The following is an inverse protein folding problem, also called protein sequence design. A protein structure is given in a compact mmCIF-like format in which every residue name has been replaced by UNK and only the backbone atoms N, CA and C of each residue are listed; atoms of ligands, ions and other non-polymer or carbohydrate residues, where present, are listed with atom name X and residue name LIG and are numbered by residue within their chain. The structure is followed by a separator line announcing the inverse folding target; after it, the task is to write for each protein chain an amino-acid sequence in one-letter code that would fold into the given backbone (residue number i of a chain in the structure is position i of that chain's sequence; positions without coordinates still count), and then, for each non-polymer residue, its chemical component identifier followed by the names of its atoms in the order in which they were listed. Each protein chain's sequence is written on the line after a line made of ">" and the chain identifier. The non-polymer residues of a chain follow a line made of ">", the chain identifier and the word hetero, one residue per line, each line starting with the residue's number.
data_IF_792529877840
#
_entry.id   IF_792529877840
#
_cell.length_a   1.000
_cell.length_b   1.000
_cell.length_c   1.000
_cell.angle_alpha   90.00
_cell.angle_beta   90.00
_cell.angle_gamma   90.00
#
_symmetry.space_group_name_H-M   'P 1'
#
loop_
_entity.id
_entity.type
_entity.pdbx_description
1 polymer ?
#
# COMPACT_ATOMS: atom_id res chain seq x y z
N UNK A 1 -11.41 -7.02 -25.52
CA UNK A 1 -12.55 -7.11 -24.36
C UNK A 1 -13.31 -5.66 -24.10
N UNK A 2 -14.25 -5.87 -23.58
CA UNK A 2 -14.97 -4.42 -23.06
C UNK A 2 -15.57 -5.48 -21.81
N UNK A 3 -15.47 -4.09 -21.01
CA UNK A 3 -15.95 -4.44 -19.37
C UNK A 3 -15.32 -2.80 -18.57
N UNK A 4 -15.54 -3.07 -17.11
CA UNK A 4 -14.98 -2.22 -16.50
C UNK A 4 -13.34 -2.39 -16.09
N UNK A 5 -12.75 -1.60 -15.48
CA UNK A 5 -11.30 -1.60 -15.70
C UNK A 5 -11.11 -3.09 -14.37
N UNK A 6 -11.58 -2.97 -13.42
CA UNK A 6 -11.98 -4.12 -12.48
C UNK A 6 -11.67 -5.61 -13.18
N UNK A 7 -12.62 -5.32 -14.04
CA UNK A 7 -12.87 -6.92 -14.68
C UNK A 7 -11.90 -7.51 -15.55
N UNK A 8 -11.24 -5.96 -16.36
CA UNK A 8 -10.54 -6.38 -17.27
C UNK A 8 -9.30 -6.41 -16.74
N UNK A 9 -8.76 -5.99 -15.21
CA UNK A 9 -7.40 -6.12 -14.88
C UNK A 9 -7.40 -7.50 -14.29
N UNK A 10 -8.26 -7.99 -13.49
CA UNK A 10 -8.76 -9.27 -12.97
C UNK A 10 -8.64 -10.53 -13.93
N UNK A 11 -9.24 -10.09 -15.22
CA UNK A 11 -8.95 -11.19 -16.12
C UNK A 11 -7.40 -11.44 -16.59
N UNK A 12 -6.67 -9.95 -17.06
CA UNK A 12 -5.44 -9.95 -17.21
C UNK A 12 -4.44 -10.95 -16.12
N UNK A 13 -4.63 -10.34 -15.02
CA UNK A 13 -3.89 -10.79 -14.16
C UNK A 13 -3.91 -12.05 -14.25
N UNK A 14 -5.20 -13.08 -14.47
CA UNK A 14 -5.34 -15.01 -14.58
C UNK A 14 -5.23 -15.38 -15.21
N UNK A 15 -5.29 -15.11 -16.79
CA UNK A 15 -4.69 -15.67 -17.68
C UNK A 15 -3.40 -14.83 -18.45
N UNK A 16 -2.87 -13.42 -18.55
CA UNK A 16 -1.79 -13.00 -18.85
C UNK A 16 -0.86 -13.30 -18.42
N UNK A 17 -1.13 -12.58 -17.23
CA UNK A 17 0.14 -11.84 -16.53
C UNK A 17 1.69 -12.99 -16.09
N UNK A 18 0.83 -14.16 -15.61
CA UNK A 18 1.90 -15.38 -15.36
C UNK A 18 2.79 -15.67 -16.94
N UNK A 19 2.00 -16.01 -17.70
CA UNK A 19 2.81 -16.54 -19.08
C UNK A 19 3.14 -15.36 -19.60
N UNK A 20 3.13 -14.06 -19.54
CA UNK A 20 4.47 -13.26 -19.81
C UNK A 20 5.79 -13.12 -19.18
N UNK A 21 5.03 -13.24 -17.48
CA UNK A 21 6.24 -13.18 -16.66
C UNK A 21 7.10 -14.33 -17.17
N UNK A 22 6.86 -15.95 -17.32
CA UNK A 22 7.46 -16.50 -17.78
C UNK A 22 8.09 -16.84 -19.06
N UNK A 23 7.67 -16.05 -19.83
CA UNK A 23 8.52 -15.72 -21.29
C UNK A 23 9.53 -14.87 -20.78
N UNK A 24 9.28 -13.78 -19.94
CA UNK A 24 10.24 -13.00 -19.86
C UNK A 24 11.24 -13.43 -19.12
N UNK A 25 11.01 -13.97 -17.92
CA UNK A 25 12.10 -14.66 -16.90
C UNK A 25 13.26 -15.83 -17.88
N UNK A 26 11.81 -16.57 -19.15
CA UNK A 26 13.02 -17.59 -19.93
C UNK A 26 14.32 -16.49 -20.97
N UNK A 27 14.05 -15.15 -20.71
CA UNK A 27 14.96 -14.14 -21.72
C UNK A 27 15.77 -13.29 -20.62
N UNK A 28 15.54 -13.79 -19.43
CA UNK A 28 16.14 -12.79 -18.34
C UNK A 28 17.57 -13.63 -17.70
N UNK A 29 17.43 -15.24 -17.61
CA UNK A 29 18.51 -16.32 -17.79
C UNK A 29 18.70 -15.89 -16.08
N UNK A 30 19.28 -15.65 -15.56
CA UNK A 30 19.58 -15.87 -13.71
C UNK A 30 18.77 -15.49 -13.19
N UNK A 31 18.11 -13.61 -13.54
CA UNK A 31 17.74 -12.87 -12.91
C UNK A 31 16.07 -12.79 -13.18
N UNK A 32 15.70 -13.81 -12.47
CA UNK A 32 14.23 -14.01 -12.96
C UNK A 32 13.51 -12.70 -12.04
N UNK A 33 12.19 -12.28 -12.82
CA UNK A 33 10.90 -11.39 -11.87
C UNK A 33 10.56 -12.29 -11.11
N UNK A 34 10.37 -11.79 -9.96
CA UNK A 34 9.30 -12.67 -8.89
C UNK A 34 7.64 -11.91 -9.33
N UNK A 35 6.86 -12.82 -9.21
CA UNK A 35 5.11 -12.76 -9.60
C UNK A 35 5.09 -10.99 -8.66
N UNK A 36 5.35 -10.67 -7.24
CA UNK A 36 4.90 -9.53 -6.86
C UNK A 36 5.91 -8.28 -7.59
N UNK A 37 7.07 -8.29 -8.27
CA UNK A 37 7.25 -7.50 -9.54
C UNK A 37 6.51 -7.22 -10.48
N UNK A 38 6.18 -8.46 -11.21
CA UNK A 38 5.45 -8.88 -12.40
C UNK A 38 3.51 -7.32 -11.91
N UNK A 39 3.31 -7.86 -10.40
CA UNK A 39 2.06 -6.99 -10.02
C UNK A 39 2.10 -5.46 -9.89
N UNK A 40 4.10 -5.02 -9.44
CA UNK A 40 3.76 -3.76 -9.54
C UNK A 40 3.72 -3.27 -10.73
N UNK A 41 4.62 -3.75 -11.63
CA UNK A 41 4.66 -3.38 -12.72
C UNK A 41 3.16 -3.12 -13.47
N UNK A 42 2.75 -4.49 -13.57
CA UNK A 42 0.84 -4.00 -13.78
C UNK A 42 0.45 -3.10 -13.28
N UNK A 43 0.43 -3.16 -12.11
CA UNK A 43 -0.05 -1.45 -11.01
C UNK A 43 -0.49 -0.67 -11.70
N UNK A 44 0.52 -0.24 -12.52
CA UNK A 44 0.74 1.36 -13.43
C UNK A 44 -0.01 1.32 -14.28
N UNK A 45 -0.27 0.45 -15.19
CA UNK A 45 -1.00 0.29 -15.70
C UNK A 45 -2.71 0.06 -15.79
N UNK A 46 -2.69 -0.66 -14.59
CA UNK A 46 -4.46 -0.65 -14.19
C UNK A 46 -4.67 0.82 -13.74
N UNK A 47 -3.81 1.15 -12.97
CA UNK A 47 -4.52 2.52 -12.02
C UNK A 47 -4.84 3.46 -13.28
N UNK A 48 -3.68 3.55 -14.30
CA UNK A 48 -3.96 4.66 -15.63
C UNK A 48 -5.33 4.03 -16.19
N UNK A 49 -5.85 3.18 -16.34
CA UNK A 49 -6.80 2.72 -17.24
C UNK A 49 -7.84 2.89 -15.99
N UNK A 50 -7.96 2.80 -14.54
CA UNK A 50 -9.29 3.38 -14.11
C UNK A 50 -9.41 4.29 -13.83
N UNK A 51 -8.36 5.67 -13.74
CA UNK A 51 -8.10 6.77 -14.40
C UNK A 51 -8.94 7.40 -15.45
N UNK A 52 -8.69 7.04 -16.54
CA UNK A 52 -9.08 6.76 -17.80
C UNK A 52 -10.37 6.78 -18.32
N UNK A 53 -11.20 5.50 -17.47
CA UNK A 53 -12.25 4.72 -17.22
C UNK A 53 -13.41 6.12 -16.50
N UNK A 54 -13.01 6.85 -15.18
CA UNK A 54 -13.57 7.97 -14.54
C UNK A 54 -13.31 9.48 -15.51
N UNK A 55 -12.64 9.57 -16.03
CA UNK A 55 -12.63 10.46 -17.29
C UNK A 55 -13.46 10.43 -18.30
N UNK A 56 -13.36 9.13 -19.16
CA UNK A 56 -14.21 8.97 -20.25
C UNK A 56 -15.91 9.30 -19.73
N UNK A 57 -16.48 8.95 -18.67
CA UNK A 57 -17.46 8.64 -18.09
C UNK A 57 -18.03 9.82 -17.79
N UNK A 58 -16.86 11.08 -17.44
CA UNK A 58 -16.99 12.57 -16.94
C UNK A 58 -17.65 12.08 -15.11
N UNK A 59 -16.78 11.35 -14.56
CA UNK A 59 -17.02 10.95 -12.72
C UNK A 59 -16.13 10.15 -12.06
N UNK A 60 -16.10 10.37 -11.17
CA UNK A 60 -15.15 9.18 -10.07
C UNK A 60 -14.91 8.17 -10.03
N UNK A 61 -13.66 7.86 -10.48
CA UNK A 61 -13.57 6.32 -10.94
C UNK A 61 -14.24 5.70 -9.38
N UNK A 62 -14.28 6.00 -8.46
CA UNK A 62 -15.01 5.15 -6.90
C UNK A 62 -16.71 5.35 -7.52
N UNK A 63 -17.37 6.30 -8.56
CA UNK A 63 -18.87 6.38 -8.73
C UNK A 63 -18.64 5.17 -9.47
N UNK A 64 -17.75 4.74 -10.12
CA UNK A 64 -18.19 3.36 -11.54
C UNK A 64 -17.97 2.21 -10.76
N UNK A 65 -18.03 1.40 -9.56
CA UNK A 65 -17.85 0.25 -8.81
C UNK A 65 -19.27 -0.24 -8.25
N UNK A 66 -20.11 -0.57 -9.68
CA UNK A 66 -21.52 -0.67 -9.31
C UNK A 66 -22.12 -1.38 -10.79
N UNK A 67 -23.43 -1.94 -10.10
CA UNK A 67 -24.58 -2.37 -11.35
C UNK A 67 -24.37 -1.97 -12.96
N UNK A 68 -24.14 0.14 -12.57
CA UNK A 68 -24.83 0.38 -13.85
C UNK A 68 -23.44 0.18 -14.65
N UNK A 69 -22.02 0.07 -14.37
CA UNK A 69 -20.71 0.25 -15.27
C UNK A 69 -20.42 -1.02 -15.08
N UNK A 70 -20.28 -2.09 -14.01
CA UNK A 70 -19.68 -3.32 -14.44
C UNK A 70 -20.42 -4.29 -14.59
N UNK A 71 -20.17 -5.33 -15.21
CA UNK A 71 -20.98 -6.67 -15.37
C UNK A 71 -21.34 -7.33 -14.54
N UNK A 72 -20.09 -7.52 -14.17
CA UNK A 72 -20.11 -8.74 -12.83
C UNK A 72 -19.69 -8.37 -11.29
N UNK A 73 -20.45 -9.01 -10.57
CA UNK A 73 -20.48 -8.68 -9.22
C UNK A 73 -19.75 -9.23 -8.24
N UNK A 74 -19.38 -8.69 -7.14
CA UNK A 74 -18.37 -9.36 -6.28
C UNK A 74 -18.05 -10.93 -6.38
N UNK A 75 -19.18 -11.77 -6.61
CA UNK A 75 -19.00 -13.15 -6.64
C UNK A 75 -18.47 -13.80 -7.79
N UNK A 76 -17.89 -13.14 -9.22
CA UNK A 76 -16.88 -13.52 -10.09
C UNK A 76 -15.57 -13.10 -9.24
N UNK A 77 -15.52 -12.39 -8.14
CA UNK A 77 -13.85 -12.16 -7.95
C UNK A 77 -13.38 -12.31 -6.59
N UNK A 78 -14.51 -13.06 -5.70
CA UNK A 78 -14.27 -13.19 -3.98
C UNK A 78 -15.17 -14.30 -3.78
N UNK A 79 -14.50 -15.40 -3.61
CA UNK A 79 -15.12 -17.10 -3.59
C UNK A 79 -14.77 -17.06 -1.67
N UNK A 80 -15.75 -16.79 -1.18
CA UNK A 80 -16.26 -17.05 0.09
C UNK A 80 -17.06 -17.99 0.83
N UNK A 81 -16.39 -19.31 1.68
CA UNK A 81 -17.42 -20.38 1.88
C UNK A 81 -18.38 -19.47 3.21
N UNK A 82 -18.20 -18.55 3.86
CA UNK A 82 -19.11 -18.15 4.97
C UNK A 82 -19.91 -17.27 4.31
N UNK A 83 -19.72 -16.31 3.46
CA UNK A 83 -20.59 -15.12 3.09
C UNK A 83 -20.82 -15.33 1.51
N UNK A 84 -21.85 -15.28 1.18
CA UNK A 84 -22.59 -14.70 -0.63
C UNK A 84 -22.07 -13.11 -0.97
N UNK A 85 -21.30 -12.68 -1.84
CA UNK A 85 -21.16 -11.49 -2.81
C UNK A 85 -22.12 -11.49 -3.78
N UNK A 86 -23.01 -12.85 -4.21
CA UNK A 86 -23.73 -12.59 -5.07
C UNK A 86 -24.53 -11.53 -4.99
N UNK A 87 -24.64 -10.72 -6.22
CA UNK A 87 -25.71 -9.11 -6.36
C UNK A 87 -24.75 -7.98 -5.68
N UNK A 88 -23.55 -8.28 -4.70
CA UNK A 88 -22.83 -7.35 -4.19
C UNK A 88 -21.92 -6.89 -5.25
N UNK A 89 -21.80 -5.30 -5.26
CA UNK A 89 -20.65 -4.28 -6.05
C UNK A 89 -19.58 -3.92 -4.50
N UNK A 90 -18.57 -2.92 -5.03
CA UNK A 90 -17.78 -2.67 -4.19
C UNK A 90 -18.27 -1.72 -3.47
N UNK A 91 -18.99 -0.73 -4.15
CA UNK A 91 -19.85 0.25 -3.72
C UNK A 91 -20.50 -0.08 -2.36
N UNK A 92 -21.00 -1.13 -2.13
CA UNK A 92 -21.73 -1.72 -1.14
C UNK A 92 -21.51 -1.55 0.44
N UNK A 93 -19.93 -1.42 -0.07
CA UNK A 93 -18.70 -1.63 1.42
C UNK A 93 -17.94 -0.45 1.22
N UNK A 94 -18.15 0.91 0.27
CA UNK A 94 -17.66 1.75 0.93
C UNK A 94 -18.09 2.72 1.54
N UNK A 95 -17.93 3.94 2.07
CA UNK A 95 -18.94 4.99 2.45
C UNK A 95 -19.24 5.77 1.68
N UNK A 96 -20.69 6.51 2.34
CA UNK A 96 -20.80 7.03 1.23
C UNK A 96 -20.81 8.82 1.33
N UNK A 97 -20.11 9.18 2.73
CA UNK A 97 -19.40 10.40 2.59
C UNK A 97 -18.28 10.07 3.03
N UNK A 98 -17.55 10.38 1.51
CA UNK A 98 -15.86 10.10 1.89
C UNK A 98 -15.56 11.17 2.81
N UNK A 99 -14.50 10.91 3.56
CA UNK A 99 -13.68 11.99 4.47
C UNK A 99 -12.86 12.84 3.81
N UNK A 100 -12.86 14.17 3.28
CA UNK A 100 -12.29 15.04 2.96
C UNK A 100 -10.66 14.85 3.27
N UNK A 101 -10.47 14.01 3.89
CA UNK A 101 -8.83 14.14 5.36
C UNK A 101 -8.93 12.78 5.12
N UNK A 102 -7.59 12.34 5.27
CA UNK A 102 -7.20 11.15 5.70
C UNK A 102 -6.13 11.44 6.60
N UNK A 103 -5.75 10.92 7.52
CA UNK A 103 -4.96 10.57 8.64
C UNK A 103 -3.46 10.28 7.39
N UNK A 104 -2.41 10.80 7.86
CA UNK A 104 -1.31 10.39 7.23
C UNK A 104 -0.19 9.23 8.34
N UNK A 105 -0.32 8.37 7.96
CA UNK A 105 0.64 7.48 8.11
C UNK A 105 2.81 7.37 7.83
N UNK A 106 2.66 8.33 8.60
CA UNK A 106 4.33 8.25 8.22
C UNK A 106 5.13 7.43 8.44
N UNK A 107 6.50 7.48 7.48
CA UNK A 107 7.10 6.04 7.60
C UNK A 107 8.06 6.40 8.64
N UNK A 108 9.02 5.54 9.61
CA UNK A 108 9.82 5.53 10.04
C UNK A 108 10.41 4.55 9.66
N UNK A 109 11.64 4.66 8.78
CA UNK A 109 12.34 3.58 8.51
C UNK A 109 13.61 2.77 8.82
N UNK A 110 14.07 2.08 8.77
CA UNK A 110 14.61 1.05 10.05
C UNK A 110 15.86 1.88 10.32
N UNK A 111 16.39 2.66 9.30
CA UNK A 111 17.90 3.40 9.22
C UNK A 111 17.62 4.99 9.90
N UNK A 112 16.45 5.13 10.09
CA UNK A 112 15.97 6.59 10.20
C UNK A 112 16.56 7.32 11.64
N UNK A 113 17.17 8.11 11.84
CA UNK A 113 17.66 8.35 12.94
C UNK A 113 16.53 9.20 14.00
N UNK A 114 16.79 8.70 15.05
CA UNK A 114 14.96 8.87 16.02
C UNK A 114 15.71 10.07 17.10
N UNK A 115 17.26 10.21 17.36
CA UNK A 115 17.49 11.11 17.89
C UNK A 115 19.08 11.41 17.52
N UNK A 116 19.42 12.53 18.47
CA UNK A 116 20.56 13.01 18.18
C UNK A 116 21.72 11.96 18.27
N UNK A 117 21.93 11.39 19.20
CA UNK A 117 23.33 10.13 19.20
C UNK A 117 23.09 8.97 18.14
N UNK A 118 21.67 9.50 17.15
CA UNK A 118 21.46 8.57 15.90
C UNK A 118 22.14 9.06 14.66
N UNK A 119 22.75 10.55 14.83
CA UNK A 119 23.59 10.89 14.18
C UNK A 119 25.16 10.87 14.02
N UNK A 120 25.56 10.41 12.44
CA UNK A 120 26.68 10.25 11.72
C UNK A 120 27.42 10.79 11.16
N UNK A 121 26.66 12.15 10.69
CA UNK A 121 27.38 13.44 9.63
C UNK A 121 27.01 13.56 8.56
N UNK A 122 26.50 12.17 7.86
CA UNK A 122 26.19 12.20 6.72
C UNK A 122 24.45 12.31 6.32
N UNK A 123 24.07 12.74 7.26
CA UNK A 123 22.73 13.38 6.67
C UNK A 123 22.40 14.10 6.03
N UNK A 124 21.44 14.23 5.22
CA UNK A 124 21.07 14.80 4.08
C UNK A 124 20.95 16.55 4.10
N UNK A 125 21.30 17.31 3.86
CA UNK A 125 20.73 18.78 3.99
C UNK A 125 20.04 19.73 2.93
N UNK A 126 18.83 19.25 2.70
CA UNK A 126 17.61 19.33 2.18
C UNK A 126 17.05 20.10 2.67
N UNK A 127 16.72 20.68 3.96
CA UNK A 127 15.93 21.60 4.46
C UNK A 127 14.55 20.53 4.85
N UNK A 128 14.81 19.27 4.99
CA UNK A 128 13.86 18.57 5.73
C UNK A 128 14.32 18.04 7.26
N UNK A 129 13.44 17.65 7.88
CA UNK A 129 13.97 17.45 9.51
C UNK A 129 14.73 16.01 9.20
N UNK A 130 15.82 15.30 9.82
CA UNK A 130 16.33 13.96 9.99
C UNK A 130 15.87 13.96 11.14
N UNK A 131 15.75 14.27 12.52
CA UNK A 131 15.14 13.22 13.45
C UNK A 131 13.44 13.57 13.78
N UNK A 132 12.86 12.47 14.65
CA UNK A 132 11.57 11.96 14.22
C UNK A 132 10.41 13.34 14.86
N UNK A 133 11.47 13.21 16.30
CA UNK A 133 10.73 14.40 16.84
C UNK A 133 10.52 15.72 16.25
N UNK A 134 11.56 16.54 15.32
CA UNK A 134 11.14 17.48 14.13
C UNK A 134 10.11 16.97 12.99
N UNK A 135 10.45 15.86 12.59
CA UNK A 135 9.18 15.48 11.20
C UNK A 135 7.92 15.70 12.59
N UNK A 136 7.61 14.71 13.29
CA UNK A 136 6.18 15.00 14.28
C UNK A 136 5.79 16.45 14.43
N UNK A 137 6.81 17.47 14.98
CA UNK A 137 6.31 18.39 14.86
C UNK A 137 6.08 19.50 13.72
N UNK A 138 6.83 19.57 12.60
CA UNK A 138 6.87 19.82 11.38
C UNK A 138 5.43 19.72 10.82
N UNK A 139 5.01 18.39 10.90
CA UNK A 139 4.18 17.23 10.03
C UNK A 139 3.08 17.52 10.97
N UNK A 140 2.30 17.58 12.21
CA UNK A 140 1.31 17.80 12.75
C UNK A 140 1.37 15.94 13.35
N UNK A 141 2.33 15.15 12.95
CA UNK A 141 2.10 14.10 12.88
C UNK A 141 1.13 13.33 13.79
N UNK A 142 -0.07 11.92 13.83
CA UNK A 142 -0.81 11.48 14.23
C UNK A 142 -0.59 10.04 14.29
N UNK A 143 0.12 9.46 13.59
CA UNK A 143 0.57 8.08 13.03
C UNK A 143 1.93 7.58 12.91
N UNK A 144 2.28 6.60 13.08
CA UNK A 144 3.66 6.37 12.80
C UNK A 144 3.29 4.79 12.42
N UNK A 145 4.00 4.54 10.98
CA UNK A 145 4.51 3.36 10.56
C UNK A 145 5.87 2.82 11.13
N UNK A 146 6.38 1.97 11.65
CA UNK A 146 7.70 1.65 11.60
C UNK A 146 8.10 0.48 10.85
N UNK A 147 8.87 0.50 10.55
CA UNK A 147 9.42 -0.29 9.66
C UNK A 147 10.21 -1.82 10.59
N UNK A 148 10.48 -2.78 11.10
CA UNK A 148 10.99 -3.42 11.65
C UNK A 148 12.08 -4.83 10.74
N UNK A 149 12.52 -5.03 11.52
CA UNK A 149 13.51 -6.33 10.56
C UNK A 149 12.55 -7.58 10.39
N UNK A 150 12.21 -8.09 11.67
CA UNK A 150 11.13 -9.32 11.75
C UNK A 150 12.12 -10.61 12.05
N UNK A 151 13.41 -10.73 11.50
CA UNK A 151 14.77 -10.91 12.34
C UNK A 151 15.29 -11.57 13.35
N UNK A 152 14.81 -9.96 13.87
CA UNK A 152 15.77 -9.81 15.18
C UNK A 152 14.98 -9.27 16.20
N UNK A 153 13.97 -9.94 17.29
CA UNK A 153 13.23 -9.35 18.26
C UNK A 153 13.57 -8.43 19.09
N UNK A 154 14.74 -8.82 19.69
CA UNK A 154 15.52 -7.70 20.31
C UNK A 154 15.43 -6.30 19.77
N UNK A 155 16.19 -6.41 18.54
CA UNK A 155 16.18 -4.91 18.10
C UNK A 155 14.56 -4.29 17.65
N UNK A 156 14.12 -5.37 17.10
CA UNK A 156 12.13 -4.57 16.64
C UNK A 156 12.07 -4.16 17.93
N UNK A 157 12.05 -4.89 19.18
CA UNK A 157 11.42 -4.47 20.70
C UNK A 157 12.20 -2.96 20.86
N UNK A 158 13.11 -3.04 20.82
CA UNK A 158 14.68 -1.81 21.15
C UNK A 158 13.05 -0.40 19.79
N UNK A 159 13.50 -0.60 18.97
CA UNK A 159 12.92 0.13 17.64
C UNK A 159 11.90 0.56 18.38
N UNK A 160 10.49 -0.32 18.62
CA UNK A 160 9.05 0.13 18.93
C UNK A 160 9.12 1.20 20.27
N UNK A 161 10.17 0.57 21.25
CA UNK A 161 9.99 1.09 22.50
C UNK A 161 10.64 2.50 22.33
N UNK A 162 11.77 2.90 21.58
CA UNK A 162 12.41 4.48 21.28
C UNK A 162 11.39 4.76 20.30
N UNK A 163 10.74 4.97 19.42
CA UNK A 163 9.72 5.11 18.13
C UNK A 163 8.54 5.91 19.24
N UNK A 164 7.74 5.18 20.10
CA UNK A 164 6.83 5.04 21.03
C UNK A 164 7.23 6.21 21.61
N UNK A 165 8.25 5.94 22.96
CA UNK A 165 8.73 7.25 23.63
C UNK A 165 8.91 8.73 22.90
N UNK A 166 9.46 8.84 22.17
CA UNK A 166 9.98 9.83 21.35
C UNK A 166 7.72 10.27 20.74
N UNK A 167 7.11 9.61 19.89
CA UNK A 167 6.18 9.93 19.15
C UNK A 167 5.25 10.41 20.12
N UNK A 168 4.71 9.18 21.19
CA UNK A 168 3.64 10.02 21.88
C UNK A 168 4.16 11.13 22.83
N UNK A 169 5.06 11.16 23.31
CA UNK A 169 5.67 12.64 24.03
C UNK A 169 5.70 13.68 22.75
N UNK A 170 5.85 13.74 21.39
CA UNK A 170 5.30 14.64 20.37
C UNK A 170 3.57 14.44 20.00
N UNK A 171 2.70 14.18 20.91
CA UNK A 171 1.40 13.93 20.56
C UNK A 171 0.77 13.04 19.49
N UNK A 172 1.55 12.03 18.84
CA UNK A 172 1.27 11.29 18.27
C UNK A 172 0.46 10.09 19.00
N UNK A 173 -0.67 9.61 18.19
CA UNK A 173 -1.42 8.25 18.79
C UNK A 173 -1.81 7.39 18.61
N UNK A 174 -0.87 6.72 17.38
CA UNK A 174 -1.16 5.59 16.53
C UNK A 174 0.22 4.83 16.03
N UNK A 175 0.79 4.01 16.23
CA UNK A 175 1.54 2.96 15.92
C UNK A 175 1.13 1.95 15.48
N UNK A 176 2.19 1.42 13.76
CA UNK A 176 1.82 0.57 13.43
C UNK A 176 3.27 -0.52 12.77
N UNK A 177 3.69 -1.45 13.49
CA UNK A 177 5.11 -2.18 13.36
C UNK A 177 4.53 -3.11 11.67
N UNK A 178 5.52 -2.24 10.58
CA UNK A 178 5.83 -3.29 9.29
C UNK A 178 6.57 -4.17 9.23
N UNK A 179 6.92 -5.32 9.44
CA UNK A 179 8.19 -6.55 9.30
C UNK A 179 8.65 -6.99 7.68
N UNK A 180 7.97 -6.34 6.64
CA UNK A 180 8.11 -6.75 5.80
C UNK A 180 8.11 -8.21 4.84
N UNK A 181 6.92 -8.57 5.64
CA UNK A 181 6.56 -10.01 5.24
C UNK A 181 8.27 -10.95 5.51
N UNK A 182 8.72 -10.64 6.36
CA UNK A 182 9.99 -11.34 7.33
C UNK A 182 9.72 -12.21 8.37
N UNK A 183 8.98 -11.89 8.98
CA UNK A 183 8.94 -12.97 10.28
C UNK A 183 8.27 -14.53 9.87
N UNK A 184 8.76 -14.96 10.27
CA UNK A 184 8.75 -16.84 9.87
C UNK A 184 7.75 -17.36 10.74
N UNK A 185 7.13 -18.24 10.63
CA UNK A 185 6.64 -19.40 11.34
C UNK A 185 7.17 -20.16 12.15
#
# INVERSE_FOLDING_TARGET
>A
QQGHPMELAHDFQHQHLLPALDALNAELGGHAMPYLGALVVFSAFDIAVHDAFGRAHECDTYATYNADFMNRDLSAFINAEAVSFAGKYPQDYLVTDAPKTLPVWHLVGGVDALEQQDLNGSEPNDGYPVLLADWIQRDGLKCLKVKLRGTDAAWDFERMQRIGRIGFANGVRWLSADFNCTVKE
#
